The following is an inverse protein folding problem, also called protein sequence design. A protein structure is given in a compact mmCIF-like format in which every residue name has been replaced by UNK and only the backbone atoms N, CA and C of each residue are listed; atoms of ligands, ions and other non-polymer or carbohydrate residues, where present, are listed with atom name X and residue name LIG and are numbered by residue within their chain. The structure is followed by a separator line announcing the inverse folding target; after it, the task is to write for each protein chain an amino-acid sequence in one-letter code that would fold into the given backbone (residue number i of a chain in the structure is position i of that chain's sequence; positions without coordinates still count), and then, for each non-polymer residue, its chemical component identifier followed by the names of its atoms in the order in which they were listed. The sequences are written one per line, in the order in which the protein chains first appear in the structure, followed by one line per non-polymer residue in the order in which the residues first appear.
data_IF_566521903809
#
_entry.id   IF_566521903809
#
_cell.length_a   1.000
_cell.length_b   1.000
_cell.length_c   1.000
_cell.angle_alpha   90.00
_cell.angle_beta   90.00
_cell.angle_gamma   90.00
#
_symmetry.space_group_name_H-M   'P 1'
#
loop_
_entity.id
_entity.type
_entity.pdbx_description
1 polymer ?
#
# COMPACT_ATOMS: atom_id res chain seq x y z
N UNK A 1 24.53 16.37 -14.20
CA UNK A 1 25.33 15.65 -15.60
C UNK A 1 24.49 15.47 -16.81
N UNK A 2 25.00 16.73 -18.02
CA UNK A 2 24.02 16.86 -19.10
C UNK A 2 24.14 15.44 -19.79
N UNK A 3 25.25 14.47 -19.87
CA UNK A 3 25.39 13.26 -20.81
C UNK A 3 24.46 12.45 -20.00
N UNK A 4 23.77 12.53 -19.09
CA UNK A 4 22.81 11.20 -18.14
C UNK A 4 21.89 11.65 -18.18
N UNK A 5 20.89 13.03 -17.70
CA UNK A 5 19.81 13.77 -17.11
C UNK A 5 19.45 13.88 -19.14
N UNK A 6 18.22 14.21 -19.11
CA UNK A 6 17.58 14.96 -20.48
C UNK A 6 17.74 16.15 -19.39
N UNK A 7 17.09 17.61 -20.24
CA UNK A 7 17.61 18.65 -19.84
C UNK A 7 16.09 18.94 -19.05
N UNK A 8 15.95 19.41 -17.76
CA UNK A 8 15.39 19.83 -16.72
C UNK A 8 15.15 18.51 -15.81
N UNK A 9 15.69 17.30 -16.30
CA UNK A 9 15.55 16.15 -15.58
C UNK A 9 16.15 16.34 -14.00
N UNK A 10 16.27 16.06 -13.00
CA UNK A 10 16.88 15.12 -11.77
C UNK A 10 16.56 14.24 -10.86
N UNK A 11 17.40 13.74 -10.58
CA UNK A 11 17.26 12.40 -9.77
C UNK A 11 17.21 13.21 -8.20
N UNK A 12 16.72 12.95 -7.08
CA UNK A 12 16.31 12.62 -5.89
C UNK A 12 16.89 10.63 -5.35
N UNK A 13 17.85 10.94 -4.75
CA UNK A 13 18.11 9.63 -4.06
C UNK A 13 18.13 9.90 -2.70
N UNK A 14 17.86 9.70 -1.44
CA UNK A 14 18.20 9.24 -0.07
C UNK A 14 18.71 8.29 0.44
N UNK A 15 19.21 8.09 1.47
CA UNK A 15 19.87 6.86 2.69
C UNK A 15 19.20 7.28 3.99
N UNK A 16 18.04 6.17 4.67
CA UNK A 16 17.91 6.46 5.83
C UNK A 16 18.53 5.14 6.96
N UNK A 17 19.06 5.60 7.67
CA UNK A 17 19.60 4.66 8.55
C UNK A 17 18.80 4.33 10.15
N UNK A 18 18.28 3.05 10.60
CA UNK A 18 17.86 2.73 11.46
C UNK A 18 18.63 1.71 12.56
N UNK A 19 17.62 1.46 13.99
CA UNK A 19 18.59 0.60 14.11
C UNK A 19 16.80 -0.31 14.83
N UNK A 20 16.89 -1.50 15.33
CA UNK A 20 16.10 -2.23 15.56
C UNK A 20 16.58 -3.67 16.66
N UNK A 21 16.20 -4.16 17.75
CA UNK A 21 16.58 -4.91 18.79
C UNK A 21 15.72 -6.32 17.75
N UNK A 22 17.14 -7.39 17.58
CA UNK A 22 16.95 -8.34 17.16
C UNK A 22 15.66 -8.83 17.14
N UNK A 23 15.04 -9.27 18.76
CA UNK A 23 13.87 -9.47 19.38
C UNK A 23 12.67 -8.74 18.71
N UNK A 24 12.37 -7.70 18.62
CA UNK A 24 11.54 -6.86 17.80
C UNK A 24 11.36 -7.16 16.41
N UNK A 25 12.75 -7.85 15.50
CA UNK A 25 12.55 -7.89 14.59
C UNK A 25 11.08 -8.69 13.75
N UNK A 26 10.30 -7.33 12.53
CA UNK A 26 9.47 -8.16 11.96
C UNK A 26 10.04 -9.12 11.07
N UNK A 27 8.47 -9.87 10.28
CA UNK A 27 7.98 -10.67 11.29
C UNK A 27 8.40 -11.33 12.57
N UNK A 28 7.43 -11.32 13.78
CA UNK A 28 8.06 -11.80 14.99
C UNK A 28 7.62 -12.54 15.32
N UNK A 29 6.30 -13.16 14.89
CA UNK A 29 5.92 -14.34 14.94
C UNK A 29 5.42 -15.24 13.77
N UNK A 30 4.61 -16.79 13.99
CA UNK A 30 4.20 -17.32 12.91
C UNK A 30 2.98 -16.67 12.54
N UNK A 31 3.20 -16.42 11.22
CA UNK A 31 1.83 -15.88 10.08
C UNK A 31 1.54 -17.50 10.13
N UNK A 32 0.20 -17.57 10.17
CA UNK A 32 -0.47 -18.69 9.88
C UNK A 32 -2.00 -18.21 9.19
N UNK A 33 -2.48 -19.31 8.29
CA UNK A 33 -4.17 -18.72 7.73
C UNK A 33 -5.28 -18.73 9.08
N UNK A 34 -6.35 -17.64 9.20
CA UNK A 34 -6.80 -17.03 9.68
C UNK A 34 -6.30 -15.63 10.89
N UNK A 35 -4.88 -15.64 10.43
CA UNK A 35 -4.26 -14.01 10.61
C UNK A 35 -5.34 -13.18 9.57
N UNK A 36 -5.58 -11.45 10.44
CA UNK A 36 -6.08 -10.57 9.46
C UNK A 36 -5.26 -9.91 9.18
N UNK A 37 -5.91 -9.43 8.02
CA UNK A 37 -5.16 -7.82 7.02
C UNK A 37 -5.32 -6.69 7.41
N UNK A 38 -5.05 -6.33 8.02
CA UNK A 38 -5.58 -4.48 8.22
C UNK A 38 -4.78 -3.79 6.94
N UNK A 39 -5.57 -3.15 6.07
CA UNK A 39 -5.46 -2.32 5.37
C UNK A 39 -4.98 -0.65 6.04
N UNK A 40 -4.22 0.28 5.86
CA UNK A 40 -4.08 1.27 6.53
C UNK A 40 -3.77 2.47 5.08
N UNK A 41 -4.67 3.63 5.01
CA UNK A 41 -5.29 3.98 4.11
C UNK A 41 -3.31 4.96 4.40
N UNK A 42 -3.69 5.23 2.64
CA UNK A 42 -2.77 5.96 2.16
C UNK A 42 -3.36 7.21 1.76
N UNK A 43 -2.10 8.59 1.59
CA UNK A 43 -2.81 9.86 1.24
C UNK A 43 -2.76 10.36 -0.31
N UNK A 44 -2.19 9.29 -1.08
CA UNK A 44 -2.40 9.37 -2.98
C UNK A 44 -1.73 8.52 -3.31
N UNK A 45 -0.64 8.43 -4.56
CA UNK A 45 -0.11 7.33 -5.33
C UNK A 45 1.02 7.15 -4.21
N UNK A 46 1.59 8.26 -3.55
CA UNK A 46 2.58 7.80 -2.63
C UNK A 46 3.86 8.42 -3.50
N UNK A 47 4.60 7.77 -4.07
CA UNK A 47 6.13 7.64 -5.02
C UNK A 47 6.16 6.69 -6.43
N UNK A 48 4.88 5.66 -6.36
CA UNK A 48 4.89 4.67 -7.18
C UNK A 48 4.02 5.01 -8.49
N UNK A 49 4.24 4.27 -9.40
CA UNK A 49 3.30 4.38 -10.66
C UNK A 49 2.78 5.51 -11.57
N UNK A 50 3.84 7.17 -11.12
CA UNK A 50 3.84 7.80 -11.93
C UNK A 50 3.95 8.05 -13.23
N UNK A 51 4.64 7.11 -13.83
CA UNK A 51 4.69 6.54 -15.48
C UNK A 51 3.49 6.43 -15.87
N UNK A 52 2.82 5.45 -15.41
CA UNK A 52 1.24 5.58 -15.70
C UNK A 52 0.57 5.92 -15.34
N UNK A 53 0.35 7.45 -14.53
CA UNK A 53 -0.76 8.80 -14.43
C UNK A 53 -0.02 9.66 -14.94
N UNK A 54 0.96 9.93 -15.26
CA UNK A 54 1.74 10.73 -16.07
C UNK A 54 0.86 10.76 -17.58
N UNK A 55 1.06 9.22 -17.98
CA UNK A 55 0.70 8.84 -19.07
C UNK A 55 -1.09 9.02 -19.11
N UNK A 56 -1.81 8.18 -18.49
CA UNK A 56 -3.11 8.60 -18.45
C UNK A 56 -3.61 9.83 -18.08
N UNK A 57 -2.87 11.04 -17.32
CA UNK A 57 -3.66 12.35 -17.47
C UNK A 57 -2.88 13.06 -18.45
N UNK A 58 -1.98 13.11 -19.10
CA UNK A 58 -1.89 13.30 -20.02
C UNK A 58 -2.54 14.67 -20.64
N UNK A 59 -3.82 14.22 -20.81
CA UNK A 59 -5.08 15.31 -21.66
C UNK A 59 -5.70 16.30 -20.45
N UNK A 60 -5.77 16.05 -19.33
CA UNK A 60 -5.97 16.93 -18.28
C UNK A 60 -5.68 17.95 -17.58
N UNK A 61 -5.46 19.50 -17.54
CA UNK A 61 -5.02 19.90 -17.14
C UNK A 61 -4.64 19.67 -15.37
N UNK A 62 -3.17 20.02 -14.72
CA UNK A 62 -3.03 19.62 -13.43
C UNK A 62 -3.70 20.87 -12.60
N UNK A 63 -4.11 22.01 -12.84
CA UNK A 63 -4.71 23.24 -12.39
C UNK A 63 -6.90 22.67 -12.49
N UNK A 64 -6.97 21.60 -13.39
CA UNK A 64 -8.02 21.00 -12.99
C UNK A 64 -8.73 20.70 -11.63
N UNK A 65 -10.03 20.77 -11.21
CA UNK A 65 -10.84 20.04 -10.47
C UNK A 65 -11.46 18.94 -10.49
N UNK A 66 -11.14 17.80 -10.51
CA UNK A 66 -11.74 16.72 -11.52
C UNK A 66 -13.16 16.30 -10.23
N UNK A 67 -14.47 15.99 -10.88
CA UNK A 67 -15.22 15.84 -10.10
C UNK A 67 -14.83 14.82 -8.81
N UNK A 68 -15.76 14.69 -7.54
CA UNK A 68 -15.30 14.36 -6.36
C UNK A 68 -13.95 14.85 -5.94
N UNK A 69 -13.24 15.13 -6.72
CA UNK A 69 -12.21 15.97 -5.35
C UNK A 69 -12.43 16.93 -4.93
N UNK A 70 -11.61 17.21 -3.82
CA UNK A 70 -11.28 18.41 -2.85
C UNK A 70 -10.21 19.70 -3.43
N UNK A 71 -9.46 18.98 -4.12
CA UNK A 71 -8.21 20.01 -4.67
C UNK A 71 -7.84 19.11 -6.20
N UNK A 72 -7.03 20.29 -6.96
CA UNK A 72 -6.40 20.24 -8.19
C UNK A 72 -5.83 18.96 -8.38
N UNK A 73 -5.85 18.06 -9.51
CA UNK A 73 -5.55 16.70 -9.82
C UNK A 73 -3.76 16.94 -9.61
N UNK A 74 -3.21 18.20 -9.39
CA UNK A 74 -1.68 18.14 -9.51
C UNK A 74 -1.47 18.35 -7.79
N UNK A 75 -2.06 19.08 -7.16
CA UNK A 75 -2.16 18.85 -5.77
C UNK A 75 -2.43 17.60 -5.11
N UNK A 76 -3.26 16.41 -5.69
CA UNK A 76 -4.34 15.04 -5.36
C UNK A 76 -2.87 14.51 -5.42
N UNK A 77 -1.97 14.63 -6.82
CA UNK A 77 -0.64 13.75 -7.04
C UNK A 77 0.41 13.89 -6.46
N UNK A 78 0.76 15.04 -6.10
CA UNK A 78 1.79 15.40 -5.15
C UNK A 78 1.83 15.89 -4.27
N UNK A 79 0.68 14.84 -3.23
CA UNK A 79 0.69 15.07 -1.88
C UNK A 79 1.91 13.48 -1.50
N UNK A 80 2.33 14.59 -0.43
CA UNK A 80 3.55 14.06 -0.22
C UNK A 80 3.38 12.46 0.28
N UNK A 81 4.21 11.53 0.34
CA UNK A 81 4.12 10.18 0.79
C UNK A 81 4.21 10.29 1.97
N UNK A 82 2.54 9.43 2.70
CA UNK A 82 2.12 8.83 4.04
C UNK A 82 3.69 8.43 5.37
N UNK A 83 4.13 9.17 5.99
CA UNK A 83 5.08 8.85 6.84
C UNK A 83 4.35 8.06 8.16
N UNK A 84 4.71 6.07 7.59
CA UNK A 84 3.37 5.93 8.69
C UNK A 84 4.19 5.64 9.87
N UNK A 85 5.39 5.86 10.24
CA UNK A 85 6.03 5.84 11.74
C UNK A 85 5.45 6.43 12.94
N UNK A 86 4.64 8.01 13.08
CA UNK A 86 3.79 8.36 13.89
C UNK A 86 2.41 7.48 14.16
N UNK A 87 2.08 7.11 12.56
CA UNK A 87 0.47 5.86 12.61
C UNK A 87 0.91 4.78 13.55
N UNK A 88 2.13 3.95 13.13
CA UNK A 88 1.99 2.72 13.37
C UNK A 88 2.80 2.54 14.75
N UNK A 89 3.59 3.59 15.32
CA UNK A 89 4.68 3.32 16.47
C UNK A 89 3.51 2.74 17.95
N UNK A 90 2.77 3.24 17.94
CA UNK A 90 1.44 2.30 19.41
C UNK A 90 1.28 0.88 18.98
N UNK A 91 0.80 0.75 18.03
CA UNK A 91 0.36 -0.49 17.26
C UNK A 91 1.61 -1.70 17.44
N UNK A 92 2.79 -1.30 16.79
CA UNK A 92 4.15 -1.70 16.62
C UNK A 92 4.84 -1.67 18.24
N UNK A 93 4.83 -0.78 19.50
CA UNK A 93 4.98 -0.88 20.52
C UNK A 93 4.47 -1.94 21.52
N UNK A 94 2.89 -1.74 21.12
CA UNK A 94 1.98 -2.95 21.72
C UNK A 94 2.13 -4.43 21.44
N UNK A 95 3.31 -4.69 20.66
CA UNK A 95 3.78 -6.01 20.56
C UNK A 95 2.71 -7.37 19.63
N UNK A 96 1.53 -6.86 19.17
CA UNK A 96 0.47 -7.73 18.60
C UNK A 96 0.32 -7.58 16.76
N UNK A 97 1.91 -6.79 16.52
CA UNK A 97 1.54 -6.48 15.07
C UNK A 97 2.42 -7.52 14.55
N UNK A 98 2.14 -9.08 13.90
CA UNK A 98 3.23 -9.75 13.70
C UNK A 98 4.38 -9.51 12.13
N UNK A 99 3.49 -8.60 11.22
CA UNK A 99 4.11 -8.40 10.36
C UNK A 99 3.58 -7.38 9.59
N UNK A 100 4.24 -6.21 8.77
CA UNK A 100 4.28 -5.43 8.38
C UNK A 100 4.50 -4.89 6.30
N UNK A 101 3.64 -4.90 5.43
CA UNK A 101 3.99 -5.22 4.36
C UNK A 101 3.85 -3.09 3.58
N UNK A 102 4.71 -2.64 3.07
CA UNK A 102 4.86 -1.45 2.62
C UNK A 102 4.76 -1.71 0.79
N UNK A 103 3.50 -0.93 0.78
CA UNK A 103 2.32 -0.99 -0.85
C UNK A 103 3.19 -0.04 -1.15
N UNK A 104 4.36 0.15 -2.07
CA UNK A 104 5.25 0.69 -3.06
C UNK A 104 5.06 -0.11 -4.31
N UNK A 105 6.11 0.33 -5.39
CA UNK A 105 6.36 -0.27 -6.58
C UNK A 105 5.99 -2.24 -6.61
N UNK A 106 5.14 -2.41 -7.82
CA UNK A 106 4.79 -3.70 -7.77
C UNK A 106 3.31 -4.14 -6.79
N UNK A 107 2.91 -2.79 -5.78
CA UNK A 107 1.46 -2.88 -5.00
C UNK A 107 1.48 -3.76 -4.63
N UNK A 108 0.05 -4.31 -4.06
CA UNK A 108 -0.07 -5.29 -2.96
C UNK A 108 0.23 -6.20 -3.41
N UNK A 109 -0.23 -6.65 -4.53
CA UNK A 109 0.35 -8.59 -5.04
C UNK A 109 1.87 -8.46 -4.95
N UNK A 110 2.92 -7.97 -5.46
CA UNK A 110 4.72 -8.02 -4.86
C UNK A 110 4.95 -7.64 -3.86
N UNK A 111 4.23 -6.86 -3.04
CA UNK A 111 4.90 -6.42 -1.60
C UNK A 111 4.32 -7.30 -0.32
N UNK A 112 3.14 -7.41 -0.52
CA UNK A 112 2.33 -8.45 0.46
C UNK A 112 3.29 -9.66 0.54
N UNK A 113 3.61 -10.84 -0.27
CA UNK A 113 3.68 -11.67 -0.08
C UNK A 113 5.51 -11.88 0.28
N UNK A 114 6.42 -10.74 0.53
CA UNK A 114 7.55 -10.34 0.73
C UNK A 114 7.40 -11.05 2.44
N UNK A 115 6.25 -10.73 2.92
CA UNK A 115 6.28 -10.72 4.71
C UNK A 115 5.80 -12.16 4.98
N UNK A 116 5.63 -12.99 3.71
CA UNK A 116 4.81 -14.27 4.20
C UNK A 116 5.68 -15.38 4.25
N UNK A 117 5.78 -16.12 4.83
CA UNK A 117 6.25 -17.88 4.69
C UNK A 117 6.00 -18.54 3.18
N UNK A 118 6.44 -19.52 3.21
CA UNK A 118 5.83 -20.18 2.29
C UNK A 118 4.84 -21.01 2.84
N UNK A 119 3.79 -21.62 1.67
CA UNK A 119 2.97 -22.22 2.05
C UNK A 119 1.27 -21.44 2.58
N UNK A 120 1.91 -20.22 2.82
CA UNK A 120 0.32 -18.89 3.53
C UNK A 120 0.59 -18.29 2.25
N UNK A 121 -0.88 -17.95 1.40
CA UNK A 121 -1.57 -16.65 1.07
C UNK A 121 -1.87 -15.92 1.39
N UNK A 122 -2.52 -14.81 0.56
CA UNK A 122 -3.09 -13.89 1.20
C UNK A 122 -4.25 -13.72 0.60
N UNK A 123 -5.55 -13.62 1.03
CA UNK A 123 -6.75 -13.58 0.07
C UNK A 123 -7.15 -11.98 0.42
N UNK A 124 -7.35 -10.97 -0.59
CA UNK A 124 -7.95 -9.50 -0.22
C UNK A 124 -8.96 -9.58 -0.80
N UNK A 125 -9.60 -9.00 -0.58
CA UNK A 125 -11.36 -8.57 -0.63
C UNK A 125 -12.01 -7.22 -0.98
N UNK A 126 -11.42 -6.96 -2.46
CA UNK A 126 -11.69 -5.76 -3.40
C UNK A 126 -13.12 -4.81 -2.57
N UNK A 127 -13.13 -4.01 -2.42
CA UNK A 127 -14.29 -3.16 -1.64
C UNK A 127 -14.04 -3.29 -0.48
N UNK A 128 -13.73 -4.14 0.64
CA UNK A 128 -13.57 -4.16 1.84
C UNK A 128 -12.47 -2.57 2.51
N UNK A 129 -12.54 -1.47 1.65
CA UNK A 129 -12.27 0.29 1.92
C UNK A 129 -12.80 0.54 0.53
N UNK A 130 -12.82 1.97 1.02
CA UNK A 130 -13.24 3.28 -0.22
C UNK A 130 -12.00 3.47 -0.67
N UNK A 131 -11.94 3.06 -1.85
CA UNK A 131 -11.20 3.67 -3.46
C UNK A 131 -11.11 4.60 -3.26
N UNK A 132 -10.39 6.31 -3.07
CA UNK A 132 -10.46 7.05 -3.41
C UNK A 132 -10.25 7.70 -4.37
N UNK A 133 -11.15 9.25 -4.64
CA UNK A 133 -11.61 9.97 -5.22
C UNK A 133 -10.58 9.93 -6.75
N UNK A 134 -8.80 9.85 -6.75
CA UNK A 134 -7.96 9.88 -7.55
C UNK A 134 -7.77 8.28 -8.17
N UNK A 135 -7.77 7.26 -7.46
CA UNK A 135 -7.47 5.65 -8.06
C UNK A 135 -9.12 5.54 -8.18
N UNK A 136 -10.16 5.94 -8.06
CA UNK A 136 -11.65 5.81 -8.88
C UNK A 136 -11.55 6.80 -10.31
N UNK A 137 -10.81 7.72 -10.29
CA UNK A 137 -10.47 8.59 -11.81
C UNK A 137 -9.48 7.38 -12.64
N UNK A 138 -8.78 7.47 -12.10
CA UNK A 138 -7.98 6.26 -12.42
C UNK A 138 -8.11 4.95 -13.10
N UNK A 139 -8.91 4.20 -12.50
CA UNK A 139 -9.92 3.08 -13.06
C UNK A 139 -10.60 3.62 -14.22
N UNK A 140 -11.32 4.90 -14.40
CA UNK A 140 -12.09 5.17 -14.80
C UNK A 140 -11.70 5.48 -16.80
N UNK A 141 -10.48 5.87 -16.49
CA UNK A 141 -10.04 6.31 -17.93
C UNK A 141 -8.84 5.38 -17.78
N UNK A 142 -8.23 4.50 -17.28
CA UNK A 142 -7.64 3.29 -17.45
C UNK A 142 -8.36 2.12 -18.24
N UNK A 143 -9.35 2.41 -19.67
CA UNK A 143 -10.24 1.61 -20.27
C UNK A 143 -9.34 0.60 -20.60
N UNK A 144 -9.44 -0.95 -20.14
CA UNK A 144 -8.79 -1.97 -20.74
C UNK A 144 -7.78 -2.69 -19.55
N UNK A 145 -7.42 -1.78 -18.66
CA UNK A 145 -6.44 -2.25 -18.03
C UNK A 145 -6.95 -3.24 -17.09
N UNK A 146 -6.36 -4.54 -16.71
CA UNK A 146 -7.43 -5.45 -15.86
C UNK A 146 -7.02 -5.01 -14.60
N UNK A 147 -7.65 -5.83 -13.54
CA UNK A 147 -7.72 -4.95 -12.06
C UNK A 147 -6.67 -5.43 -11.20
N UNK A 148 -6.10 -6.56 -11.54
CA UNK A 148 -4.75 -7.23 -10.89
C UNK A 148 -3.63 -6.12 -11.34
N UNK A 149 -3.38 -5.33 -12.54
CA UNK A 149 -2.66 -4.99 -13.34
C UNK A 149 -2.27 -3.50 -12.39
N UNK A 150 -3.60 -3.13 -12.10
CA UNK A 150 -4.20 -1.23 -11.41
C UNK A 150 -3.16 -1.44 -10.01
N UNK A 151 -3.65 -2.95 -9.92
CA UNK A 151 -3.50 -3.67 -7.78
C UNK A 151 -1.68 -3.70 -7.80
N UNK A 152 -1.17 -3.69 -8.77
CA UNK A 152 -0.01 -4.30 -9.15
C UNK A 152 0.90 -2.85 -9.22
N UNK A 153 0.33 -1.58 -9.93
CA UNK A 153 1.14 -0.43 -10.14
C UNK A 153 0.80 0.71 -9.32
N UNK A 154 -0.89 0.59 -8.61
CA UNK A 154 -0.59 1.59 -8.01
C UNK A 154 -1.35 1.05 -6.08
N UNK A 155 -1.09 2.05 -5.08
CA UNK A 155 -1.26 0.84 -4.05
C UNK A 155 -2.81 0.93 -3.41
N UNK A 156 -3.74 2.02 -4.86
CA UNK A 156 -5.26 1.66 -4.74
C UNK A 156 -5.71 2.31 -3.42
N UNK A 157 -5.27 2.96 -2.58
CA UNK A 157 -6.07 3.61 -1.34
C UNK A 157 -5.29 3.06 -0.15
N UNK A 158 -4.59 1.71 -0.50
CA UNK A 158 -3.61 1.08 1.01
C UNK A 158 -2.38 1.11 0.85
N UNK A 159 -1.66 2.15 1.56
CA UNK A 159 -0.03 2.56 2.06
C UNK A 159 0.46 1.62 2.83
N UNK A 160 -0.13 0.91 3.72
CA UNK A 160 0.52 0.14 4.58
C UNK A 160 -0.35 -1.49 4.78
N UNK A 161 0.04 -2.74 4.90
CA UNK A 161 -1.04 -3.67 5.61
C UNK A 161 -0.22 -3.98 6.83
N UNK A 162 -0.73 -4.32 7.69
CA UNK A 162 -0.64 -5.07 9.10
C UNK A 162 -0.93 -6.19 9.25
N UNK A 163 -0.28 -7.34 9.85
CA UNK A 163 -0.96 -8.93 9.80
C UNK A 163 -0.81 -8.63 11.35
N UNK A 164 -1.62 -9.19 11.78
CA UNK A 164 -2.17 -9.26 13.22
C UNK A 164 -2.89 -10.65 13.43
N UNK A 165 -2.97 -11.54 14.73
CA UNK A 165 -4.05 -12.34 15.00
C UNK A 165 -5.27 -12.03 14.97
N UNK A 166 -6.52 -12.61 14.75
CA UNK A 166 -7.78 -12.30 14.93
C UNK A 166 -8.28 -11.84 15.88
N UNK A 167 -7.69 -12.68 17.14
CA UNK A 167 -7.75 -12.05 18.63
C UNK A 167 -7.56 -10.55 19.08
N UNK A 168 -6.28 -10.60 18.02
CA UNK A 168 -5.71 -9.16 18.32
C UNK A 168 -6.11 -7.74 17.63
N UNK A 169 -7.18 -8.37 16.93
CA UNK A 169 -7.29 -6.82 16.00
C UNK A 169 -8.27 -5.56 16.47
N UNK A 170 -9.08 -5.96 17.30
CA UNK A 170 -9.71 -4.59 18.01
C UNK A 170 -8.56 -3.54 18.55
N UNK A 171 -7.42 -4.29 19.11
CA UNK A 171 -6.16 -3.57 19.87
C UNK A 171 -5.34 -3.38 18.97
N UNK A 172 -4.93 -3.86 17.95
CA UNK A 172 -4.18 -3.85 16.94
C UNK A 172 -5.03 -2.41 16.51
N UNK A 173 -5.92 -2.32 15.96
CA UNK A 173 -6.90 -0.94 15.07
C UNK A 173 -7.02 0.02 15.72
N UNK A 174 -7.67 0.10 17.16
CA UNK A 174 -7.60 0.89 18.12
C UNK A 174 -6.14 1.62 18.74
N UNK A 175 -4.80 1.27 18.23
CA UNK A 175 -3.35 1.66 18.65
C UNK A 175 -3.25 2.43 16.78
N UNK A 176 -4.03 2.17 15.93
CA UNK A 176 -3.53 2.87 14.42
C UNK A 176 -4.27 4.23 14.55
N UNK A 177 -3.44 5.36 14.42
CA UNK A 177 -4.03 6.96 14.32
C UNK A 177 -4.46 7.21 12.98
N UNK A 178 -4.54 6.09 12.25
CA UNK A 178 -4.80 6.23 10.64
C UNK A 178 -5.93 5.26 10.24
N UNK A 179 -6.66 5.96 9.33
CA UNK A 179 -8.17 4.98 8.90
C UNK A 179 -7.42 3.71 8.06
N UNK A 180 -8.37 2.77 8.87
CA UNK A 180 -7.84 1.49 8.61
C UNK A 180 -9.16 0.68 8.61
N UNK A 181 -9.02 -0.98 7.87
CA UNK A 181 -9.83 -1.73 7.11
C UNK A 181 -9.28 -3.14 6.88
N UNK A 182 -10.38 -4.19 7.40
CA UNK A 182 -10.10 -5.52 7.49
C UNK A 182 -10.28 -5.43 5.75
N UNK A 183 -8.99 -5.64 5.19
CA UNK A 183 -8.86 -6.10 3.70
C UNK A 183 -8.57 -7.45 3.26
N UNK A 184 -8.96 -8.88 4.41
CA UNK A 184 -8.61 -9.40 4.27
C UNK A 184 -7.74 -10.75 5.52
N UNK A 185 -7.19 -11.84 4.79
CA UNK A 185 -6.89 -13.09 6.08
C UNK A 185 -6.00 -13.23 4.85
N UNK A 186 -4.72 -14.35 5.87
CA UNK A 186 -3.93 -15.26 5.33
C UNK A 186 -4.50 -16.60 5.09
N UNK A 187 -4.48 -17.51 4.32
CA UNK A 187 -5.23 -18.48 4.18
C UNK A 187 -3.36 -19.71 3.67
N UNK A 188 -4.34 -21.01 4.15
CA UNK A 188 -3.31 -21.91 3.51
C UNK A 188 -3.25 -21.83 2.15
N UNK A 189 -2.04 -21.83 1.62
CA UNK A 189 -1.80 -22.02 -0.28
C UNK A 189 -2.21 -23.49 -0.18
N UNK A 190 -2.18 -23.96 -1.57
CA UNK A 190 -2.84 -25.41 -2.40
C UNK A 190 -0.85 -26.13 -2.85
N UNK A 191 -0.22 -24.96 -2.77
CA UNK A 191 1.10 -25.75 -3.15
C UNK A 191 2.26 -24.56 -2.37
N UNK A 192 3.56 -24.45 -2.03
CA UNK A 192 4.49 -23.80 -1.37
C UNK A 192 4.21 -22.60 -2.06
N UNK A 193 3.19 -22.07 -2.80
CA UNK A 193 3.32 -20.73 -3.29
C UNK A 193 3.55 -19.42 -1.92
N UNK A 194 3.41 -18.42 -2.21
CA UNK A 194 3.34 -17.01 -1.09
C UNK A 194 2.72 -15.88 -2.59
N UNK A 195 1.19 -15.71 -2.50
CA UNK A 195 0.45 -15.38 -3.51
C UNK A 195 -0.30 -14.57 -2.98
N UNK A 196 -1.14 -13.41 -3.46
CA UNK A 196 -1.91 -12.52 -2.86
C UNK A 196 -2.97 -12.70 -3.97
N UNK A 197 -4.53 -12.80 -3.66
CA UNK A 197 -5.59 -13.15 -4.48
C UNK A 197 -6.50 -12.42 -4.41
N UNK A 198 -6.75 -11.37 -5.20
CA UNK A 198 -7.94 -10.36 -5.76
C UNK A 198 -9.36 -11.00 -5.71
N UNK A 199 -10.27 -10.73 -4.35
CA UNK A 199 -11.86 -11.52 -5.17
C UNK A 199 -12.80 -9.97 -4.86
#
# INVERSE_FOLDING_TARGET
MPGVYAPGAFDIAGTLVGAVDRAKLLPNAPLVAGDVLLGVASNGPHTNGYSLLRKLFEWLPMDAVPVGFDCTLGEALLKSHRNYVPVLGAAIDGGKVKALAHITGGGLPENLPRVLPDGINARIHLGSWPVPPLFQLVREVAVGMATHELYRTLNMGVGMVVVCAAGDLSEVQASITEQTWVIGELITAADAGRTVVLL
#
